data_IF_187000184287
#
_entry.id   IF_187000184287
#
_cell.length_a   1.000
_cell.length_b   1.000
_cell.length_c   1.000
_cell.angle_alpha   90.00
_cell.angle_beta   90.00
_cell.angle_gamma   90.00
#
_symmetry.space_group_name_H-M   'P 1'
#
loop_
_entity.id
_entity.type
_entity.pdbx_description
1 polymer ?
#
# COMPACT_ATOMS: atom_id res chain seq x y z
N UNK A 1 5.36 -17.45 -29.46
CA UNK A 1 5.80 -16.28 -29.00
C UNK A 1 6.49 -16.09 -27.64
N UNK A 2 7.76 -16.45 -27.28
CA UNK A 2 8.10 -16.89 -25.56
C UNK A 2 8.16 -15.13 -25.31
N UNK A 3 7.25 -15.42 -24.40
CA UNK A 3 7.24 -14.24 -23.11
C UNK A 3 8.15 -14.48 -22.75
N UNK A 4 8.53 -13.06 -21.57
CA UNK A 4 9.44 -13.33 -20.67
C UNK A 4 9.05 -14.26 -19.45
N UNK A 5 9.85 -14.87 -18.78
CA UNK A 5 9.12 -16.07 -17.59
C UNK A 5 9.70 -15.08 -16.51
N UNK A 6 8.83 -14.76 -15.53
CA UNK A 6 9.04 -14.02 -14.74
C UNK A 6 8.71 -14.98 -13.23
N UNK A 7 9.68 -14.49 -12.39
CA UNK A 7 8.87 -15.17 -10.72
C UNK A 7 9.00 -13.58 -9.56
N UNK A 8 8.05 -13.74 -8.93
CA UNK A 8 7.78 -12.72 -8.52
C UNK A 8 8.02 -13.28 -7.07
N UNK A 9 8.41 -12.56 -6.00
CA UNK A 9 8.67 -13.74 -4.49
C UNK A 9 7.96 -12.63 -3.64
N UNK A 10 6.99 -12.89 -2.68
CA UNK A 10 6.68 -12.25 -1.24
C UNK A 10 6.86 -13.36 -0.48
N UNK A 11 7.61 -12.58 1.06
CA UNK A 11 7.36 -13.19 1.63
C UNK A 11 6.56 -12.77 3.29
N UNK A 12 5.67 -12.15 3.12
CA UNK A 12 4.52 -11.78 3.95
C UNK A 12 4.00 -12.83 4.50
N UNK A 13 3.87 -12.88 5.66
CA UNK A 13 2.91 -13.76 6.71
C UNK A 13 1.47 -12.95 6.54
N UNK A 14 1.16 -11.72 6.92
CA UNK A 14 -0.15 -11.38 6.58
C UNK A 14 -0.42 -10.53 5.61
N UNK A 15 -1.64 -10.22 5.62
CA UNK A 15 -2.18 -9.35 4.48
C UNK A 15 -2.42 -8.19 4.58
N UNK A 16 -1.57 -7.05 4.15
CA UNK A 16 -1.11 -5.58 4.17
C UNK A 16 -0.96 -5.22 3.03
N UNK A 17 -0.74 -3.93 2.75
CA UNK A 17 -0.99 -2.98 1.76
C UNK A 17 0.23 -3.55 0.83
N UNK A 18 1.11 -4.06 0.78
CA UNK A 18 2.28 -4.61 0.38
C UNK A 18 1.65 -6.00 -0.47
N UNK A 19 0.77 -6.81 0.08
CA UNK A 19 0.48 -7.99 -0.64
C UNK A 19 -0.61 -7.53 -1.37
N UNK A 20 -1.41 -7.01 -1.32
CA UNK A 20 -2.08 -6.62 -1.75
C UNK A 20 -1.58 -5.72 -3.50
N UNK A 21 -0.70 -5.09 -3.17
CA UNK A 21 -0.13 -4.72 -4.46
C UNK A 21 0.53 -5.53 -5.50
N UNK A 22 1.37 -6.97 -4.98
CA UNK A 22 2.06 -7.74 -5.45
C UNK A 22 1.29 -8.79 -5.87
N UNK A 23 -0.13 -8.77 -5.37
CA UNK A 23 -1.42 -9.18 -5.72
C UNK A 23 -1.57 -8.69 -7.52
N UNK A 24 -1.85 -7.55 -6.97
CA UNK A 24 -2.44 -6.70 -8.07
C UNK A 24 -1.67 -6.88 -9.45
N UNK A 25 -0.31 -6.43 -9.35
CA UNK A 25 1.20 -6.65 -10.13
C UNK A 25 0.77 -7.85 -10.75
N UNK A 26 0.77 -9.21 -10.16
CA UNK A 26 1.11 -10.28 -10.62
C UNK A 26 -0.09 -11.02 -11.63
N UNK A 27 -1.40 -10.01 -11.06
CA UNK A 27 -2.62 -10.52 -11.78
C UNK A 27 -2.94 -9.33 -13.35
N UNK A 28 -2.30 -8.41 -13.19
CA UNK A 28 -2.44 -7.75 -14.24
C UNK A 28 -1.52 -7.84 -15.29
N UNK A 29 0.03 -8.30 -15.25
CA UNK A 29 0.89 -9.33 -15.70
C UNK A 29 0.42 -10.58 -16.29
N UNK A 30 -0.65 -11.50 -15.67
CA UNK A 30 -1.22 -12.54 -16.02
C UNK A 30 -2.15 -12.47 -17.47
N UNK A 31 -2.87 -10.75 -16.97
CA UNK A 31 -3.89 -10.64 -17.84
C UNK A 31 -2.91 -9.96 -18.98
N UNK A 32 -2.35 -9.53 -19.30
CA UNK A 32 -1.34 -9.35 -20.40
C UNK A 32 -0.55 -9.89 -20.93
N UNK A 33 -0.52 -11.28 -20.60
CA UNK A 33 0.18 -13.02 -20.62
C UNK A 33 1.45 -12.99 -20.96
N UNK A 34 1.93 -12.36 -19.61
CA UNK A 34 3.39 -12.97 -19.16
C UNK A 34 3.00 -14.19 -18.23
N UNK A 35 4.65 -15.34 -18.48
CA UNK A 35 4.40 -16.24 -17.58
C UNK A 35 4.76 -15.89 -16.72
N UNK A 36 3.88 -15.63 -15.21
CA UNK A 36 4.27 -15.59 -14.08
C UNK A 36 4.19 -16.76 -12.86
N UNK A 37 5.36 -16.64 -12.58
CA UNK A 37 5.63 -17.67 -11.42
C UNK A 37 5.62 -16.82 -9.71
N UNK A 38 4.34 -17.36 -9.67
CA UNK A 38 3.97 -16.25 -7.80
C UNK A 38 4.42 -16.83 -7.00
N UNK A 39 5.54 -16.62 -6.18
CA UNK A 39 6.35 -17.45 -4.43
C UNK A 39 5.86 -16.64 -3.53
N UNK A 40 5.34 -17.70 -2.91
CA UNK A 40 4.37 -17.01 -1.44
C UNK A 40 4.97 -17.98 -0.05
N UNK A 41 4.75 -17.45 0.79
CA UNK A 41 4.45 -18.04 2.24
C UNK A 41 3.30 -19.14 2.17
N UNK A 42 3.66 -20.03 2.35
CA UNK A 42 2.83 -21.43 2.28
C UNK A 42 1.51 -20.99 3.60
N UNK A 43 0.25 -20.98 3.27
CA UNK A 43 -0.68 -20.85 4.55
C UNK A 43 -1.01 -19.69 4.16
N UNK A 44 -0.10 -18.54 3.80
CA UNK A 44 -0.87 -17.12 4.15
C UNK A 44 -2.12 -16.65 3.02
N UNK A 45 -2.44 -15.58 3.91
CA UNK A 45 -3.40 -14.90 3.27
C UNK A 45 -3.34 -14.48 1.54
N UNK A 46 -2.14 -14.14 1.11
CA UNK A 46 -1.47 -13.91 -0.20
C UNK A 46 -1.69 -14.67 -1.38
N UNK A 47 -1.34 -16.28 -0.30
CA UNK A 47 -1.62 -17.58 -1.01
C UNK A 47 -2.74 -17.82 -1.78
N UNK A 48 -3.72 -17.55 -0.69
CA UNK A 48 -5.09 -18.03 -0.94
C UNK A 48 -5.71 -17.38 -1.94
N UNK A 49 -5.98 -15.86 -1.91
CA UNK A 49 -5.88 -14.87 -2.85
C UNK A 49 -5.50 -15.46 -4.17
N UNK A 50 -4.50 -15.36 -3.88
CA UNK A 50 -3.74 -15.82 -5.62
C UNK A 50 -4.23 -17.20 -6.13
N UNK A 51 -4.73 -17.97 -5.25
CA UNK A 51 -5.07 -18.83 -5.93
C UNK A 51 -6.76 -18.71 -6.48
N UNK A 52 -7.26 -18.12 -5.64
CA UNK A 52 -8.82 -17.73 -5.73
C UNK A 52 -9.11 -16.91 -7.15
N UNK A 53 -7.88 -16.50 -7.29
CA UNK A 53 -7.82 -15.32 -9.37
C UNK A 53 -7.01 -16.05 -9.64
N UNK A 54 -6.57 -17.20 -9.47
CA UNK A 54 -6.47 -18.27 -10.79
C UNK A 54 -5.26 -18.21 -11.34
N UNK A 55 -4.06 -18.12 -10.05
CA UNK A 55 -2.74 -17.16 -10.54
C UNK A 55 -1.68 -18.87 -10.36
N UNK A 56 -0.92 -19.08 -11.14
CA UNK A 56 0.27 -20.25 -10.39
C UNK A 56 0.93 -19.66 -9.94
N UNK A 57 0.72 -20.17 -7.89
CA UNK A 57 1.45 -19.70 -6.81
C UNK A 57 2.03 -20.70 -6.51
N UNK A 58 3.22 -20.95 -6.18
CA UNK A 58 4.15 -21.76 -5.89
C UNK A 58 4.40 -21.68 -3.99
N UNK A 59 3.88 -22.16 -3.33
CA UNK A 59 4.14 -22.47 -1.99
C UNK A 59 5.02 -22.48 -1.63
N UNK A 60 6.38 -21.31 -0.78
CA UNK A 60 7.37 -21.69 -0.37
C UNK A 60 7.78 -21.08 0.95
N UNK A 61 7.98 -21.96 2.04
CA UNK A 61 8.35 -21.49 3.44
C UNK A 61 9.61 -21.06 3.15
N UNK A 62 9.56 -19.53 4.14
CA UNK A 62 10.64 -18.82 4.23
C UNK A 62 11.16 -17.80 5.69
N UNK A 63 12.02 -19.01 6.72
CA UNK A 63 12.06 -18.57 7.76
C UNK A 63 12.75 -17.36 8.20
N UNK A 64 13.22 -17.15 7.39
CA UNK A 64 14.40 -15.72 7.80
C UNK A 64 15.20 -15.58 6.73
N UNK A 65 15.53 -14.31 6.89
CA UNK A 65 16.48 -13.46 5.72
C UNK A 65 17.66 -14.92 5.39
N UNK A 66 18.56 -15.63 6.39
CA UNK A 66 19.62 -15.97 6.11
C UNK A 66 18.95 -17.68 5.88
N UNK A 67 17.76 -17.56 5.71
CA UNK A 67 17.38 -19.71 5.21
C UNK A 67 18.20 -20.01 4.15
N UNK A 68 19.16 -20.61 4.18
CA UNK A 68 19.64 -21.31 2.89
C UNK A 68 18.99 -22.13 2.13
N UNK A 69 18.56 -22.86 2.78
CA UNK A 69 17.24 -23.79 1.87
C UNK A 69 16.55 -23.38 1.51
N UNK A 70 15.81 -22.30 1.21
CA UNK A 70 14.82 -21.67 0.77
C UNK A 70 15.11 -21.24 -0.36
N UNK A 71 16.60 -20.73 -0.23
CA UNK A 71 16.97 -19.93 -1.42
C UNK A 71 17.95 -20.60 -2.06
N UNK A 72 17.92 -22.33 -2.01
CA UNK A 72 17.77 -22.82 -2.81
C UNK A 72 17.27 -23.88 -3.42
N UNK A 73 15.74 -24.30 -2.95
CA UNK A 73 14.42 -24.08 -3.23
C UNK A 73 14.10 -23.17 -4.27
N UNK A 74 14.12 -22.06 -4.23
CA UNK A 74 14.02 -20.54 -4.96
C UNK A 74 15.13 -20.65 -6.10
N UNK A 75 16.17 -20.89 -6.08
CA UNK A 75 17.15 -21.30 -6.77
C UNK A 75 17.22 -22.17 -8.03
N UNK A 76 16.58 -23.43 -7.67
CA UNK A 76 16.16 -24.53 -8.48
C UNK A 76 14.96 -24.12 -9.52
N UNK A 77 13.96 -23.32 -8.81
CA UNK A 77 12.93 -23.43 -9.48
C UNK A 77 13.21 -22.21 -10.17
N UNK A 78 13.87 -21.46 -10.05
CA UNK A 78 14.12 -20.21 -11.34
C UNK A 78 14.96 -20.58 -12.53
N UNK A 79 15.87 -21.79 -12.21
CA UNK A 79 16.19 -22.63 -13.10
C UNK A 79 15.80 -23.57 -13.61
N UNK A 80 14.34 -24.35 -13.35
CA UNK A 80 13.77 -25.01 -13.88
C UNK A 80 12.88 -24.25 -14.51
N UNK A 81 11.95 -23.37 -14.02
CA UNK A 81 11.15 -22.09 -14.92
C UNK A 81 12.05 -21.39 -16.07
N UNK A 82 13.18 -21.87 -16.14
CA UNK A 82 14.25 -20.79 -16.98
C UNK A 82 13.84 -19.20 -16.84
N UNK A 83 13.81 -18.50 -15.52
CA UNK A 83 13.07 -17.33 -15.23
C UNK A 83 14.20 -16.42 -15.35
N UNK A 84 13.76 -15.37 -16.32
CA UNK A 84 14.73 -13.93 -17.08
C UNK A 84 14.69 -12.45 -16.42
N UNK A 85 13.89 -13.24 -15.69
CA UNK A 85 13.62 -12.08 -14.34
C UNK A 85 12.86 -12.24 -13.31
N UNK A 86 13.54 -11.84 -12.02
CA UNK A 86 13.17 -11.86 -10.13
C UNK A 86 12.52 -10.98 -10.23
N UNK A 87 11.39 -10.66 -9.29
CA UNK A 87 10.63 -9.45 -8.79
C UNK A 87 10.96 -9.98 -7.25
N UNK A 88 11.46 -8.94 -6.45
CA UNK A 88 10.94 -9.24 -5.16
C UNK A 88 9.90 -8.10 -4.28
N UNK A 89 9.61 -8.82 -3.63
CA UNK A 89 8.20 -7.44 -3.23
C UNK A 89 8.49 -6.75 -1.89
N UNK A 90 9.18 -7.61 -1.17
CA UNK A 90 9.76 -7.02 1.15
C UNK A 90 11.24 -7.28 0.97
N UNK A 91 11.57 -6.68 1.77
CA UNK A 91 13.15 -6.72 1.97
C UNK A 91 13.48 -8.28 2.55
N UNK A 92 12.43 -9.51 2.92
CA UNK A 92 13.37 -10.63 3.56
C UNK A 92 12.97 -11.21 1.93
N UNK A 93 12.07 -11.37 1.42
CA UNK A 93 12.13 -12.14 0.03
C UNK A 93 13.19 -11.22 -0.95
N UNK A 94 13.69 -10.04 -0.89
CA UNK A 94 14.68 -9.50 -1.42
C UNK A 94 16.59 -10.43 -0.80
N UNK A 95 16.44 -10.80 0.56
CA UNK A 95 17.20 -11.42 0.99
C UNK A 95 17.93 -12.75 0.65
N UNK A 96 16.94 -13.58 0.27
CA UNK A 96 16.90 -14.64 0.16
C UNK A 96 17.31 -15.13 -1.57
N UNK A 97 16.62 -13.66 -2.08
CA UNK A 97 16.36 -13.92 -3.50
C UNK A 97 17.56 -13.86 -4.36
N UNK A 98 18.24 -12.49 -3.52
CA UNK A 98 19.64 -12.44 -4.13
C UNK A 98 20.49 -13.30 -4.59
N UNK A 99 20.83 -14.42 -3.38
CA UNK A 99 21.40 -15.40 -3.65
C UNK A 99 20.84 -16.68 -4.34
N UNK A 100 19.36 -16.79 -4.46
CA UNK A 100 18.62 -17.78 -5.25
C UNK A 100 18.65 -17.60 -6.48
N UNK A 101 18.55 -16.09 -7.23
CA UNK A 101 18.78 -15.26 -8.72
C UNK A 101 20.17 -15.41 -9.30
N UNK A 102 21.31 -15.30 -7.87
CA UNK A 102 22.53 -15.47 -8.09
C UNK A 102 23.35 -16.97 -8.42
N UNK A 103 22.47 -17.91 -8.17
CA UNK A 103 23.33 -19.17 -8.33
C UNK A 103 22.08 -19.98 -9.43
N UNK A 104 20.84 -19.27 -9.32
CA UNK A 104 20.04 -19.42 -10.93
C UNK A 104 20.83 -18.52 -11.91
N UNK A 105 21.57 -17.78 -11.97
CA UNK A 105 21.93 -16.85 -13.28
C UNK A 105 20.77 -15.84 -13.54
N UNK A 106 19.96 -15.63 -13.05
CA UNK A 106 18.80 -15.13 -13.61
C UNK A 106 19.35 -13.77 -14.11
N UNK A 107 19.02 -13.08 -15.09
CA UNK A 107 19.56 -12.31 -15.42
C UNK A 107 19.43 -10.73 -15.05
N UNK A 108 18.02 -10.35 -14.57
CA UNK A 108 16.95 -9.23 -14.35
C UNK A 108 16.76 -9.62 -13.08
N UNK A 109 17.06 -8.71 -12.20
CA UNK A 109 16.57 -8.68 -10.59
C UNK A 109 16.22 -7.27 -10.06
N UNK A 110 15.09 -7.21 -9.75
CA UNK A 110 14.14 -5.83 -9.67
C UNK A 110 13.36 -6.19 -8.46
N UNK A 111 13.89 -5.38 -7.49
CA UNK A 111 13.07 -5.12 -5.92
C UNK A 111 12.07 -3.83 -5.95
N UNK A 112 11.27 -4.44 -4.91
CA UNK A 112 10.15 -3.38 -4.64
C UNK A 112 10.72 -3.01 -2.80
N UNK A 113 10.45 -1.06 -3.37
CA UNK A 113 10.65 -0.22 -1.60
C UNK A 113 9.08 0.25 -1.62
N UNK A 114 8.21 -0.43 -0.30
CA UNK A 114 7.03 0.59 -0.03
C UNK A 114 7.31 0.99 1.16
N UNK A 115 8.31 1.37 1.81
CA UNK A 115 8.30 1.98 3.40
C UNK A 115 9.30 2.97 2.81
N UNK A 116 9.02 3.90 3.98
CA UNK A 116 9.87 5.08 3.84
C UNK A 116 10.51 5.70 5.63
N UNK A 117 10.69 4.20 6.00
CA UNK A 117 11.75 3.71 7.18
C UNK A 117 13.05 4.39 6.83
N UNK A 118 14.12 5.14 7.18
CA UNK A 118 15.07 4.44 6.93
C UNK A 118 16.05 3.42 6.63
N UNK A 119 16.84 3.32 5.39
CA UNK A 119 17.45 1.61 5.61
C UNK A 119 18.38 2.05 6.91
N UNK A 120 18.29 0.36 7.90
CA UNK A 120 19.52 0.35 9.18
C UNK A 120 20.67 0.64 8.41
N UNK A 121 21.50 1.17 9.75
CA UNK A 121 23.08 2.07 9.43
C UNK A 121 24.14 0.80 9.32
N UNK A 122 24.05 -0.75 9.49
CA UNK A 122 24.73 -1.78 9.32
C UNK A 122 24.71 -1.69 7.86
N UNK A 123 25.69 -2.32 7.32
CA UNK A 123 26.62 -2.59 5.95
C UNK A 123 25.59 -3.88 5.66
N UNK A 124 24.93 -4.73 6.29
CA UNK A 124 23.57 -5.65 5.65
C UNK A 124 22.64 -5.09 4.97
N UNK A 125 22.02 -3.81 5.44
CA UNK A 125 20.81 -3.29 5.00
C UNK A 125 21.25 -2.31 3.27
N UNK A 126 22.76 -1.73 3.64
CA UNK A 126 22.78 -0.96 2.52
C UNK A 126 23.55 -2.02 1.33
N UNK A 127 23.90 -3.13 1.89
CA UNK A 127 24.30 -4.15 0.75
C UNK A 127 23.14 -4.80 -0.01
N UNK A 128 21.78 -4.67 0.33
CA UNK A 128 20.72 -5.73 -0.28
C UNK A 128 20.18 -4.84 -1.51
N UNK A 129 20.60 -3.33 -1.10
CA UNK A 129 20.43 -2.84 -2.68
C UNK A 129 21.54 -2.20 -3.53
N UNK A 130 22.36 -3.67 -3.44
CA UNK A 130 23.86 -3.01 -3.94
C UNK A 130 24.40 -3.15 -5.55
N UNK A 131 24.94 -3.29 -6.36
CA UNK A 131 25.18 -3.49 -7.12
C UNK A 131 24.56 -4.94 -8.12
N UNK A 132 24.18 -6.05 -7.03
CA UNK A 132 23.49 -7.37 -8.01
C UNK A 132 22.01 -6.79 -8.30
N UNK A 133 21.34 -5.69 -7.87
CA UNK A 133 20.02 -4.93 -8.19
C UNK A 133 20.02 -4.37 -9.70
N UNK A 134 19.17 -5.12 -10.14
CA UNK A 134 19.26 -3.83 -11.60
C UNK A 134 18.88 -2.91 -11.43
N UNK A 135 17.31 -3.05 -10.77
CA UNK A 135 16.45 -1.43 -10.20
C UNK A 135 15.76 -1.82 -8.93
N UNK A 136 15.38 -1.11 -8.43
CA UNK A 136 14.20 -1.03 -7.25
C UNK A 136 13.36 0.00 -7.72
N UNK A 137 12.05 -0.24 -7.52
CA UNK A 137 10.97 0.65 -7.70
C UNK A 137 10.57 0.92 -5.89
N UNK A 138 10.37 2.32 -6.42
CA UNK A 138 10.25 2.74 -5.05
C UNK A 138 8.80 3.70 -5.20
N UNK A 139 7.95 3.39 -4.63
CA UNK A 139 6.58 3.90 -4.33
C UNK A 139 5.75 5.11 -4.62
N UNK A 140 7.25 5.91 -4.29
CA UNK A 140 6.68 7.23 -4.51
C UNK A 140 8.40 8.03 -4.39
N UNK A 141 8.09 9.18 -4.57
CA UNK A 141 9.77 10.30 -4.77
C UNK A 141 9.76 10.38 -3.09
N UNK A 142 8.87 10.52 -2.24
CA UNK A 142 9.43 10.20 -0.58
C UNK A 142 10.27 9.25 -0.33
N UNK A 143 9.86 8.02 -0.51
CA UNK A 143 10.48 6.58 -0.32
C UNK A 143 11.76 6.81 -1.77
N UNK A 144 11.74 7.38 -2.65
CA UNK A 144 12.90 7.74 -3.63
C UNK A 144 14.27 8.39 -3.06
N UNK A 145 13.69 9.34 -2.14
CA UNK A 145 14.63 10.35 -1.72
C UNK A 145 15.23 9.38 -0.45
N UNK A 146 14.39 8.61 0.39
CA UNK A 146 15.03 7.73 1.63
C UNK A 146 16.45 6.34 1.03
N UNK A 147 15.89 6.19 -0.36
CA UNK A 147 16.93 5.27 -1.11
C UNK A 147 18.01 6.10 -1.40
N UNK A 148 18.11 7.30 -1.99
CA UNK A 148 18.93 8.16 -2.39
C UNK A 148 19.79 8.39 -1.15
N UNK A 149 19.49 8.94 -0.03
CA UNK A 149 20.23 9.24 1.08
C UNK A 149 20.82 8.05 1.80
N UNK A 150 20.28 6.66 1.73
CA UNK A 150 21.18 5.89 2.21
C UNK A 150 22.34 5.34 1.42
N UNK A 151 22.19 5.91 0.19
CA UNK A 151 23.59 5.81 -0.96
C UNK A 151 22.98 4.79 -2.22
N UNK A 152 21.43 4.69 -2.50
CA UNK A 152 21.65 3.93 -3.26
C UNK A 152 21.55 4.99 -4.67
N UNK A 153 22.18 4.69 -5.96
CA UNK A 153 22.44 5.60 -7.55
C UNK A 153 21.23 5.72 -7.59
N UNK A 154 20.82 7.03 -7.66
CA UNK A 154 19.32 7.52 -8.36
C UNK A 154 18.98 6.69 -9.88
N UNK A 155 19.55 6.42 -10.72
CA UNK A 155 19.58 6.00 -12.10
C UNK A 155 18.87 4.31 -11.53
N UNK A 156 18.83 3.91 -10.51
CA UNK A 156 18.56 2.41 -10.33
C UNK A 156 17.57 2.52 -10.09
N UNK A 157 16.79 3.97 -9.23
CA UNK A 157 15.36 3.90 -8.61
C UNK A 157 14.46 3.95 -9.89
N UNK A 158 13.24 3.80 -9.66
CA UNK A 158 12.50 3.43 -10.59
C UNK A 158 11.41 4.24 -9.60
N UNK A 159 10.72 5.50 -10.07
CA UNK A 159 9.13 5.86 -9.28
C UNK A 159 7.80 5.01 -9.88
N UNK A 160 7.40 3.75 -9.20
CA UNK A 160 6.07 3.66 -9.56
C UNK A 160 5.13 3.32 -8.60
N UNK A 161 4.15 4.11 -8.50
CA UNK A 161 3.12 4.40 -7.52
C UNK A 161 2.80 3.16 -7.11
N UNK A 162 2.43 2.98 -6.12
CA UNK A 162 0.91 1.95 -5.92
C UNK A 162 -0.54 1.75 -7.03
N UNK A 163 -1.05 0.70 -7.29
CA UNK A 163 -2.69 0.60 -8.02
C UNK A 163 -3.71 0.26 -7.06
N UNK A 164 -4.75 0.79 -7.57
CA UNK A 164 -6.13 0.58 -7.25
C UNK A 164 -6.85 -0.35 -8.29
N UNK A 165 -7.81 -1.13 -7.88
CA UNK A 165 -8.53 -2.32 -8.69
C UNK A 165 -9.92 -1.48 -7.89
N UNK A 166 -10.22 -0.38 -9.34
CA UNK A 166 -11.76 0.36 -9.10
C UNK A 166 -12.90 -0.53 -9.03
N UNK A 167 -12.67 -1.85 -9.68
CA UNK A 167 -13.78 -2.77 -9.96
C UNK A 167 -14.77 -3.07 -8.24
N UNK A 168 -14.02 -2.99 -7.11
CA UNK A 168 -13.95 -3.60 -5.74
C UNK A 168 -15.40 -2.57 -5.41
N UNK A 169 -14.68 -0.98 -5.89
CA UNK A 169 -16.05 -0.19 -5.26
C UNK A 169 -17.22 0.16 -6.32
N UNK A 170 -17.03 -0.03 -7.15
CA UNK A 170 -18.08 0.30 -8.46
C UNK A 170 -19.78 -0.17 -7.34
N UNK A 171 -19.57 -1.53 -7.12
CA UNK A 171 -20.25 -2.26 -6.64
C UNK A 171 -20.83 -1.85 -5.39
N UNK A 172 -20.13 -0.88 -4.84
CA UNK A 172 -20.64 -1.00 -3.39
C UNK A 172 -21.17 0.51 -3.48
N UNK A 173 -22.47 0.51 -2.71
CA UNK A 173 -24.02 1.76 -2.67
C UNK A 173 -23.89 1.79 -1.40
N UNK A 174 -23.83 0.82 -0.49
CA UNK A 174 -24.41 0.83 0.80
C UNK A 174 -23.95 1.77 1.56
N UNK A 175 -23.73 2.99 1.65
CA UNK A 175 -23.81 4.24 2.30
C UNK A 175 -24.20 4.00 4.05
N UNK A 176 -25.51 2.66 4.11
CA UNK A 176 -26.16 3.17 5.28
C UNK A 176 -25.38 1.97 6.64
N UNK A 177 -24.39 1.21 5.99
CA UNK A 177 -24.37 -0.36 6.37
C UNK A 177 -23.83 0.05 7.38
N UNK A 178 -22.64 1.00 7.88
CA UNK A 178 -22.03 0.97 9.28
C UNK A 178 -23.34 1.85 10.28
N UNK A 179 -24.39 2.55 10.02
CA UNK A 179 -25.19 2.97 10.82
C UNK A 179 -26.19 2.11 10.95
N UNK A 180 -26.50 1.10 10.08
CA UNK A 180 -27.00 0.00 10.53
C UNK A 180 -26.29 -1.41 11.65
N UNK A 181 -25.27 -1.68 11.38
CA UNK A 181 -24.36 -2.36 12.30
C UNK A 181 -24.25 -1.96 13.24
N UNK A 182 -23.97 -0.50 13.76
CA UNK A 182 -23.91 -0.10 15.30
C UNK A 182 -25.15 1.24 15.34
N UNK A 183 -26.28 0.89 14.88
CA UNK A 183 -27.15 1.97 15.73
C UNK A 183 -26.61 3.48 15.56
N UNK A 184 -26.36 3.75 14.69
CA UNK A 184 -25.79 5.40 14.19
C UNK A 184 -26.92 6.29 13.93
N UNK A 185 -27.39 7.23 14.46
CA UNK A 185 -28.39 8.03 13.70
C UNK A 185 -27.49 8.42 12.38
N UNK A 186 -29.00 9.09 11.42
CA UNK A 186 -29.06 9.21 9.98
C UNK A 186 -27.87 10.59 10.42
N UNK A 187 -28.17 11.28 11.04
CA UNK A 187 -27.39 12.85 11.04
C UNK A 187 -25.92 12.53 11.57
N UNK A 188 -25.35 11.35 12.36
CA UNK A 188 -24.18 10.95 12.91
C UNK A 188 -23.29 11.56 11.37
N UNK A 189 -22.21 12.01 11.94
CA UNK A 189 -20.82 12.03 11.54
C UNK A 189 -20.08 11.23 11.64
N UNK A 190 -19.61 10.21 10.21
CA UNK A 190 -18.86 9.31 10.68
C UNK A 190 -17.74 9.64 9.77
N UNK A 191 -16.42 9.88 10.77
CA UNK A 191 -15.09 10.08 10.31
C UNK A 191 -14.30 8.50 10.49
N UNK A 192 -14.04 8.58 9.76
CA UNK A 192 -13.16 6.95 9.37
C UNK A 192 -11.57 7.01 9.29
N UNK A 193 -10.71 6.16 9.68
CA UNK A 193 -9.14 5.87 9.45
C UNK A 193 -9.03 4.24 9.20
N UNK A 194 -8.51 4.15 8.13
CA UNK A 194 -7.89 2.25 7.79
C UNK A 194 -6.40 2.28 7.83
N UNK A 195 -6.00 1.62 9.14
CA UNK A 195 -4.32 1.82 8.96
C UNK A 195 -4.11 0.71 10.18
N UNK A 196 -2.63 0.09 9.99
CA UNK A 196 -2.43 -0.55 11.67
C UNK A 196 -2.27 0.31 12.48
N UNK A 197 -2.53 -0.52 13.55
CA UNK A 197 -2.51 0.08 15.19
C UNK A 197 -0.65 0.17 15.56
N UNK A 198 -0.13 1.19 14.40
CA UNK A 198 1.14 1.42 14.96
C UNK A 198 1.70 2.80 15.11
N UNK A 199 2.80 2.68 15.88
CA UNK A 199 3.00 4.11 16.06
C UNK A 199 3.13 5.64 14.91
N UNK A 200 3.52 5.11 13.97
CA UNK A 200 3.68 6.07 12.51
C UNK A 200 2.30 6.31 11.92
N UNK A 201 1.54 5.39 11.72
CA UNK A 201 0.13 6.03 11.41
C UNK A 201 -0.53 7.31 12.32
N UNK A 202 0.05 7.45 13.38
CA UNK A 202 -0.16 8.66 14.15
C UNK A 202 -1.67 8.90 14.80
N UNK A 203 -1.98 7.93 14.92
CA UNK A 203 -3.98 7.46 15.53
C UNK A 203 -3.74 8.63 16.61
N UNK A 204 -2.59 8.21 17.72
CA UNK A 204 -2.60 9.30 18.89
C UNK A 204 -3.02 10.95 18.21
N UNK A 205 -2.94 11.65 17.32
CA UNK A 205 -2.78 12.44 16.75
C UNK A 205 -4.38 13.47 16.77
N UNK A 206 -5.22 11.89 16.16
CA UNK A 206 -6.25 11.88 15.14
C UNK A 206 -7.09 11.77 16.75
N UNK A 207 -7.53 11.14 17.98
CA UNK A 207 -7.88 10.61 18.86
C UNK A 207 -8.05 12.78 19.37
N UNK A 208 -6.53 12.58 20.00
CA UNK A 208 -6.57 14.34 19.90
C UNK A 208 -7.49 15.47 19.44
N UNK A 209 -7.11 15.20 17.93
CA UNK A 209 -7.96 16.24 17.18
C UNK A 209 -9.36 15.63 16.92
N UNK A 210 -9.94 14.40 18.20
CA UNK A 210 -11.15 13.84 17.57
C UNK A 210 -11.65 14.61 19.18
N UNK A 211 -11.21 14.38 19.71
CA UNK A 211 -11.66 15.47 20.79
C UNK A 211 -11.98 17.05 21.41
N UNK A 212 -11.00 17.41 20.55
CA UNK A 212 -11.53 19.37 19.94
C UNK A 212 -12.50 19.00 19.17
N UNK A 213 -12.85 18.24 17.80
CA UNK A 213 -13.49 18.10 16.67
C UNK A 213 -15.45 18.23 17.42
N UNK A 214 -15.18 17.06 18.90
CA UNK A 214 -16.49 16.74 19.08
C UNK A 214 -17.43 17.95 20.07
N UNK A 215 -15.96 19.28 20.69
CA UNK A 215 -16.48 20.40 20.67
C UNK A 215 -17.27 21.46 20.13
N UNK A 216 -17.10 21.09 18.39
CA UNK A 216 -17.85 21.77 17.22
C UNK A 216 -18.72 20.60 16.70
N UNK A 217 -18.77 19.44 16.54
CA UNK A 217 -19.63 18.25 16.19
C UNK A 217 -20.05 17.65 17.05
N UNK A 218 -20.70 17.54 18.14
CA UNK A 218 -21.36 16.49 19.24
C UNK A 218 -22.02 14.70 18.42
N UNK A 219 -21.85 14.86 17.26
CA UNK A 219 -22.58 13.84 16.73
C UNK A 219 -21.35 13.22 15.58
N UNK A 220 -20.12 14.16 16.14
CA UNK A 220 -18.85 13.08 15.49
C UNK A 220 -18.82 11.02 15.50
N UNK A 221 -18.81 10.96 15.21
CA UNK A 221 -18.19 9.03 15.56
C UNK A 221 -16.65 8.99 14.64
N UNK A 222 -16.05 8.42 15.46
CA UNK A 222 -14.47 7.81 14.80
C UNK A 222 -14.40 6.66 14.51
N UNK A 223 -14.24 6.17 13.31
CA UNK A 223 -14.48 4.62 12.90
C UNK A 223 -12.65 4.35 13.10
N UNK A 224 -12.45 3.47 13.36
CA UNK A 224 -11.09 2.93 13.53
C UNK A 224 -10.89 1.59 12.83
N UNK A 225 -10.44 1.23 11.97
CA UNK A 225 -10.16 -0.44 10.98
C UNK A 225 -8.88 -0.55 10.83
N UNK A 226 -8.53 -1.66 11.55
CA UNK A 226 -6.97 -2.33 11.76
C UNK A 226 -6.95 -2.63 13.01
N UNK A 227 -5.78 -3.38 12.71
CA UNK A 227 -5.00 -4.14 13.98
C UNK A 227 -3.48 -3.64 14.26
N UNK A 228 -3.05 -4.27 15.23
CA UNK A 228 -1.64 -3.76 15.30
C UNK A 228 -1.51 -3.42 17.29
N UNK A 229 0.49 -3.23 17.33
CA UNK A 229 0.44 -3.53 18.52
C UNK A 229 -0.15 -3.07 19.62
N UNK A 230 -0.44 -1.72 18.97
CA UNK A 230 -0.77 -0.24 20.29
C UNK A 230 -2.53 -0.53 20.55
N UNK A 231 -3.02 -1.42 20.35
CA UNK A 231 -4.34 -1.38 20.64
C UNK A 231 -4.67 -1.47 21.42
N UNK A 232 -4.00 -1.64 23.05
CA UNK A 232 -4.74 -1.20 24.31
C UNK A 232 -4.00 0.13 24.65
N UNK A 233 -3.10 0.46 23.83
CA UNK A 233 -2.72 1.65 24.24
C UNK A 233 -3.69 2.93 23.67
N UNK A 234 -4.56 2.39 22.82
CA UNK A 234 -4.96 3.70 21.89
C UNK A 234 -6.78 3.40 22.56
N UNK A 235 -7.38 2.57 23.56
CA UNK A 235 -8.22 2.27 23.86
C UNK A 235 -8.18 3.10 25.40
N UNK A 236 -6.83 2.72 26.32
CA UNK A 236 -6.69 3.67 27.52
C UNK A 236 -6.35 4.96 27.06
N UNK A 237 -6.31 5.52 25.88
CA UNK A 237 -5.89 6.63 25.30
C UNK A 237 -7.32 7.77 24.87
N UNK A 238 -8.09 6.72 24.41
CA UNK A 238 -9.84 7.31 24.11
C UNK A 238 -10.41 7.47 25.41
N UNK A 239 -9.89 6.83 26.46
CA UNK A 239 -10.70 7.11 28.10
C UNK A 239 -10.18 8.17 28.54
N UNK A 240 -8.69 8.26 28.75
CA UNK A 240 -8.13 9.37 29.05
C UNK A 240 -8.58 10.63 28.86
N UNK A 241 -8.61 10.50 26.62
CA UNK A 241 -9.22 11.64 26.29
C UNK A 241 -11.10 12.28 26.45
N UNK A 242 -11.59 11.25 26.99
CA UNK A 242 -13.34 11.13 27.12
C UNK A 242 -13.89 11.34 26.02
N UNK A 243 -13.28 10.49 24.96
CA UNK A 243 -13.89 9.84 23.84
C UNK A 243 -14.27 8.57 23.51
N UNK A 244 -14.34 7.79 24.27
CA UNK A 244 -14.22 6.16 24.61
C UNK A 244 -15.70 6.17 23.90
N UNK A 245 -16.63 7.14 24.09
CA UNK A 245 -18.30 6.86 23.49
C UNK A 245 -18.34 7.25 22.10
N UNK A 246 -17.53 7.69 21.33
CA UNK A 246 -17.47 8.16 20.15
C UNK A 246 -16.12 7.31 19.12
N UNK A 247 -15.45 6.51 19.67
CA UNK A 247 -14.40 5.82 19.16
C UNK A 247 -14.71 4.30 18.81
N UNK A 248 -14.71 4.18 17.80
CA UNK A 248 -15.40 2.58 17.75
C UNK A 248 -14.34 1.73 16.62
N UNK A 249 -13.43 0.70 17.55
CA UNK A 249 -12.39 0.43 16.97
C UNK A 249 -13.36 -1.26 16.29
N UNK A 250 -12.86 -1.50 15.13
CA UNK A 250 -13.82 -2.25 14.33
C UNK A 250 -12.56 -3.81 14.45
N UNK A 251 -10.98 -3.37 14.26
CA UNK A 251 -10.30 -4.45 14.25
C UNK A 251 -10.15 -4.52 12.57
N UNK A 252 -9.57 -5.90 12.01
CA UNK A 252 -9.23 -6.40 10.72
C UNK A 252 -10.83 -6.79 10.32
N UNK A 253 -10.92 -6.03 8.88
CA UNK A 253 -12.15 -6.11 8.37
C UNK A 253 -11.74 -5.93 6.79
N UNK A 254 -12.23 -6.91 6.27
CA UNK A 254 -12.50 -7.45 4.56
C UNK A 254 -13.10 -6.49 3.77
N UNK A 255 -14.25 -6.40 4.09
CA UNK A 255 -15.38 -5.88 3.56
C UNK A 255 -15.24 -3.90 3.66
N UNK A 256 -13.69 -3.52 3.65
CA UNK A 256 -13.28 -2.14 3.45
C UNK A 256 -14.08 -1.38 2.55
N UNK A 257 -14.01 -1.32 1.75
CA UNK A 257 -15.03 -1.02 0.09
C UNK A 257 -16.27 -0.27 1.04
N UNK A 258 -16.98 -1.49 1.93
CA UNK A 258 -18.64 -1.07 2.24
C UNK A 258 -18.50 0.28 3.48
N UNK A 259 -17.12 -0.25 4.50
CA UNK A 259 -17.06 0.39 5.35
C UNK A 259 -16.71 1.83 4.78
N UNK A 260 -15.60 1.97 3.78
CA UNK A 260 -15.45 3.55 3.31
C UNK A 260 -16.52 3.53 2.65
N UNK A 261 -17.89 3.31 1.98
CA UNK A 261 -19.09 4.27 1.27
C UNK A 261 -19.68 4.26 2.54
N UNK A 262 -19.11 4.13 3.83
CA UNK A 262 -20.56 4.34 4.59
C UNK A 262 -19.82 5.73 5.32
N UNK A 263 -18.36 6.31 5.01
CA UNK A 263 -18.05 7.31 5.77
C UNK A 263 -18.59 8.49 5.31
N UNK A 264 -18.40 9.66 6.01
CA UNK A 264 -18.71 11.11 5.32
C UNK A 264 -17.40 11.76 5.06
N UNK A 265 -16.27 11.04 5.67
CA UNK A 265 -14.78 11.85 5.98
C UNK A 265 -13.81 10.23 6.61
N UNK A 266 -12.55 10.84 5.30
CA UNK A 266 -11.81 9.38 5.53
C UNK A 266 -10.73 10.85 6.08
N UNK A 267 -9.58 10.23 6.89
CA UNK A 267 -8.62 10.86 7.88
C UNK A 267 -7.64 10.06 8.03
N UNK A 268 -6.08 10.22 7.23
CA UNK A 268 -4.70 9.32 7.17
C UNK A 268 -3.99 10.74 8.11
N UNK A 269 -3.80 10.20 9.16
CA UNK A 269 -3.14 11.20 10.33
C UNK A 269 -1.24 10.82 10.74
N UNK A 270 -0.86 10.02 9.75
CA UNK A 270 0.68 9.13 9.65
C UNK A 270 1.70 10.52 9.36
N UNK A 271 2.58 9.77 10.64
CA UNK A 271 3.44 11.00 10.35
C UNK A 271 4.98 10.04 9.57
N UNK A 272 5.04 9.10 9.33
CA UNK A 272 5.95 8.32 8.54
C UNK A 272 4.94 7.81 7.15
N UNK A 273 4.73 7.83 6.28
CA UNK A 273 3.91 7.18 4.86
C UNK A 273 4.62 6.83 3.66
N UNK A 274 5.09 5.83 3.42
CA UNK A 274 5.26 5.48 1.48
C UNK A 274 4.61 6.37 0.50
N UNK A 275 3.72 5.75 0.91
CA UNK A 275 2.22 6.47 0.00
C UNK A 275 1.31 6.78 0.53
N UNK A 276 0.57 5.69 1.24
CA UNK A 276 -0.72 6.60 1.78
C UNK A 276 -1.79 5.25 1.00
N UNK A 277 -1.83 3.90 0.54
CA UNK A 277 -2.67 3.40 -0.10
C UNK A 277 -4.13 3.15 0.21
N UNK A 278 -4.20 3.21 1.92
CA UNK A 278 -6.08 3.61 2.27
C UNK A 278 -6.12 4.74 1.49
N UNK A 279 -5.76 6.10 1.63
CA UNK A 279 -6.28 7.04 0.91
C UNK A 279 -6.71 7.20 -0.43
N UNK A 280 -5.64 6.24 -1.37
CA UNK A 280 -6.56 6.23 -2.64
C UNK A 280 -7.58 5.04 -3.02
N UNK A 281 -7.87 4.20 -1.55
CA UNK A 281 -8.86 3.71 -1.43
C UNK A 281 -10.38 4.14 -1.62
N UNK A 282 -10.37 5.34 -0.36
CA UNK A 282 -10.88 6.27 0.20
C UNK A 282 -11.36 7.22 -0.80
N UNK A 283 -10.50 8.04 -1.77
CA UNK A 283 -10.49 8.41 -3.29
C UNK A 283 -11.12 7.86 -3.83
N UNK A 284 -11.28 6.61 -4.41
CA UNK A 284 -11.91 5.74 -5.45
C UNK A 284 -13.36 5.21 -4.87
N UNK A 285 -13.20 5.62 -3.62
CA UNK A 285 -15.04 5.59 -3.55
C UNK A 285 -15.83 6.95 -3.49
N UNK A 286 -14.81 8.17 -3.77
CA UNK A 286 -15.55 9.33 -3.84
C UNK A 286 -15.31 10.02 -2.41
N UNK A 287 -14.77 9.62 -1.22
CA UNK A 287 -14.80 9.95 -0.02
C UNK A 287 -13.69 11.69 0.14
N UNK A 288 -14.11 12.81 0.77
CA UNK A 288 -13.75 13.96 1.01
C UNK A 288 -12.78 13.41 1.80
N UNK A 289 -10.96 13.68 1.88
CA UNK A 289 -10.01 13.22 2.62
C UNK A 289 -9.30 14.74 3.04
N UNK A 290 -8.71 14.26 4.60
CA UNK A 290 -7.80 14.76 5.08
C UNK A 290 -6.81 14.33 5.68
N UNK A 291 -5.80 14.65 5.07
CA UNK A 291 -4.45 13.70 5.13
C UNK A 291 -3.21 14.72 5.58
N UNK A 292 -2.09 14.04 6.37
CA UNK A 292 -1.35 14.78 6.90
C UNK A 292 0.19 14.87 5.14
N UNK A 293 1.01 16.07 5.23
CA UNK A 293 1.77 16.13 4.75
C UNK A 293 2.86 15.63 4.88
N UNK A 294 3.49 13.92 4.20
CA UNK A 294 4.25 13.76 5.11
C UNK A 294 4.72 12.22 3.98
N UNK A 295 5.83 11.77 3.82
CA UNK A 295 5.89 10.89 2.71
C UNK A 295 5.49 11.05 1.51
N UNK A 296 4.73 10.20 0.63
CA UNK A 296 4.32 10.08 -0.33
C UNK A 296 3.14 10.87 -0.60
N UNK A 297 2.45 11.03 0.51
CA UNK A 297 0.81 11.45 0.82
C UNK A 297 0.42 12.79 -0.46
N UNK A 298 1.51 13.64 -0.36
CA UNK A 298 1.58 14.94 -1.27
C UNK A 298 1.31 14.22 -2.95
N UNK A 299 1.47 13.58 -3.01
CA UNK A 299 1.71 13.32 -4.33
C UNK A 299 0.35 12.15 -4.52
N UNK A 300 -0.60 11.84 -3.85
CA UNK A 300 -1.51 11.57 -4.08
C UNK A 300 -2.88 12.70 -3.81
N UNK A 301 -2.71 13.54 -2.64
CA UNK A 301 -3.29 14.39 -2.21
C UNK A 301 -2.52 15.93 -2.45
N UNK A 302 -3.66 16.75 -3.36
CA UNK A 302 -3.33 18.06 -3.45
C UNK A 302 -3.95 18.61 -2.54
N UNK A 303 -3.51 19.92 -1.30
CA UNK A 303 -4.23 20.80 -0.80
C UNK A 303 -5.07 21.37 -1.49
N UNK A 304 -6.83 21.49 -0.99
CA UNK A 304 -7.56 22.50 -1.92
C UNK A 304 -7.93 22.01 -3.34
N UNK A 305 -7.66 20.43 -3.73
CA UNK A 305 -7.91 20.31 -5.08
C UNK A 305 -8.40 19.49 -4.90
N UNK A 306 -8.12 18.15 -4.32
CA UNK A 306 -7.97 16.61 -4.22
C UNK A 306 -8.22 15.83 -2.95
N UNK A 307 -8.20 16.99 -1.59
CA UNK A 307 -8.30 16.78 -0.21
C UNK A 307 -7.56 17.86 0.32
N UNK A 308 -7.75 17.83 1.97
CA UNK A 308 -6.73 18.56 2.57
C UNK A 308 -5.39 18.12 3.39
N UNK A 309 -4.09 18.58 3.05
CA UNK A 309 -3.32 18.39 3.61
C UNK A 309 -2.92 19.27 5.20
N UNK A 310 -2.29 19.14 6.12
CA UNK A 310 -1.71 19.36 6.99
C UNK A 310 -0.99 19.07 7.78
N UNK A 311 0.00 19.58 8.79
CA UNK A 311 1.27 19.34 9.35
C UNK A 311 1.10 18.09 9.93
N UNK A 312 1.99 16.72 10.11
CA UNK A 312 1.74 15.76 10.70
C UNK A 312 2.07 16.23 12.25
N UNK A 313 2.03 15.38 13.52
CA UNK A 313 1.44 15.68 14.25
C UNK A 313 1.42 16.96 14.78
N UNK A 314 0.25 17.38 14.39
CA UNK A 314 -0.43 18.60 14.81
C UNK A 314 -1.72 18.40 15.01
N UNK A 315 -2.39 18.11 16.33
CA UNK A 315 -3.97 17.89 16.11
C UNK A 315 -5.05 18.80 15.85
N UNK A 316 -4.45 20.06 16.27
CA UNK A 316 -5.33 21.20 16.00
C UNK A 316 -5.24 21.74 14.72
N UNK A 317 -4.29 21.29 13.71
CA UNK A 317 -4.46 21.71 12.48
C UNK A 317 -5.36 20.39 12.19
N UNK A 318 -5.39 19.41 12.04
CA UNK A 318 -6.19 18.11 11.80
C UNK A 318 -7.31 18.57 12.49
N UNK A 319 -8.10 19.04 13.17
CA UNK A 319 -9.33 19.55 13.99
C UNK A 319 -9.11 20.42 12.94
N UNK A 320 -9.27 21.19 12.60
CA UNK A 320 -9.65 22.51 11.77
C UNK A 320 -10.08 21.88 10.93
N UNK A 321 -9.27 21.27 9.57
CA UNK A 321 -9.37 20.73 8.40
C UNK A 321 -10.99 19.80 8.83
N UNK A 322 -10.73 18.74 9.81
CA UNK A 322 -12.49 18.05 10.08
C UNK A 322 -13.05 18.75 9.83
N UNK A 323 -13.11 20.00 11.05
CA UNK A 323 -14.41 21.10 11.19
C UNK A 323 -14.69 21.76 10.02
N UNK A 324 -13.87 22.32 9.55
CA UNK A 324 -14.16 22.97 8.06
C UNK A 324 -15.16 22.09 6.83
N UNK A 325 -14.31 20.37 6.38
CA UNK A 325 -15.34 19.71 5.84
C UNK A 325 -16.47 19.36 6.05
N UNK A 326 -16.52 19.24 7.95
CA UNK A 326 -17.62 19.10 7.98
C UNK A 326 -19.34 20.14 8.40
N UNK A 327 -18.29 21.88 8.29
CA UNK A 327 -19.53 22.53 8.17
C UNK A 327 -19.57 23.33 6.44
N UNK A 328 -18.83 22.93 5.50
CA UNK A 328 -18.65 23.02 4.22
C UNK A 328 -18.69 22.06 3.88
N UNK A 329 -19.94 21.56 3.26
CA UNK A 329 -20.36 20.73 2.62
C UNK A 329 -20.31 20.11 0.99
N UNK A 330 -19.91 22.07 0.49
CA UNK A 330 -20.03 21.72 -0.68
C UNK A 330 -18.74 21.79 -1.20
N UNK A 331 -17.84 22.21 -0.15
CA UNK A 331 -16.28 21.75 -0.49
C UNK A 331 -15.69 20.54 -0.11
N UNK A 332 -16.50 20.10 0.48
CA UNK A 332 -16.15 18.43 0.89
C UNK A 332 -16.39 17.39 -0.78
N UNK A 333 -17.97 17.98 -1.00
CA UNK A 333 -18.22 17.21 -2.11
C UNK A 333 -16.76 17.39 -3.40
N UNK A 334 -16.92 19.18 -3.73
CA UNK A 334 -15.97 19.61 -4.46
C UNK A 334 -14.13 18.60 -4.31
N UNK A 335 -13.87 18.33 -3.16
CA UNK A 335 -12.60 17.88 -3.01
C UNK A 335 -12.83 16.33 -3.79
N UNK A 336 -13.85 15.90 -2.76
CA UNK A 336 -14.29 14.18 -2.70
C UNK A 336 -14.35 13.92 -4.60
N UNK A 337 -15.15 14.62 -5.48
CA UNK A 337 -15.01 14.71 -6.79
C UNK A 337 -13.84 14.68 -7.57
N UNK A 338 -13.46 15.60 -7.28
CA UNK A 338 -11.74 16.06 -8.00
C UNK A 338 -10.71 14.87 -7.73
N UNK A 339 -10.98 14.64 -6.03
CA UNK A 339 -10.23 13.65 -5.30
C UNK A 339 -9.97 11.90 -6.38
N UNK A 340 -11.43 12.04 -6.39
CA UNK A 340 -12.00 10.26 -7.21
C UNK A 340 -11.33 10.46 -8.83
N UNK A 341 -11.36 11.84 -9.07
CA UNK A 341 -11.33 11.94 -10.84
C UNK A 341 -9.84 11.82 -10.63
N UNK A 342 -9.06 12.09 -10.34
CA UNK A 342 -7.49 12.13 -10.32
C UNK A 342 -7.15 10.55 -9.84
N UNK A 343 -7.51 9.76 -9.03
CA UNK A 343 -6.74 8.48 -8.79
C UNK A 343 -7.14 7.76 -9.52
N UNK A 344 -8.43 7.63 -10.31
CA UNK A 344 -9.16 7.04 -11.68
C UNK A 344 -7.98 7.06 -12.67
N UNK A 345 -7.53 8.73 -13.19
CA UNK A 345 -6.59 8.86 -14.19
C UNK A 345 -5.53 8.35 -13.65
N UNK A 346 -4.64 8.39 -12.34
CA UNK A 346 -3.17 8.05 -12.44
C UNK A 346 -3.00 7.03 -11.60
N UNK A 347 -4.06 6.36 -10.98
CA UNK A 347 -3.48 5.35 -9.65
C UNK A 347 -4.37 3.60 -10.38
N UNK A 348 -4.19 3.22 -10.98
CA UNK A 348 -5.01 2.49 -11.24
C UNK A 348 -3.93 1.00 -11.43
N UNK A 349 -4.32 -0.02 -11.03
CA UNK A 349 -3.46 -1.75 -10.88
C UNK A 349 -2.68 -1.79 -12.39
N UNK A 350 -3.93 -1.27 -13.55
CA UNK A 350 -3.40 -1.29 -14.80
C UNK A 350 -2.34 -0.54 -15.19
N UNK A 351 -2.64 0.64 -14.98
CA UNK A 351 -1.71 1.67 -15.09
C UNK A 351 -0.26 1.46 -13.91
N UNK A 352 -0.40 0.99 -13.29
CA UNK A 352 0.89 0.54 -12.66
C UNK A 352 1.60 -0.62 -13.04
N UNK A 353 1.11 -1.56 -13.63
CA UNK A 353 1.40 -2.78 -14.51
C UNK A 353 2.03 -2.32 -15.35
N UNK A 354 1.69 -1.63 -16.68
CA UNK A 354 2.00 -0.73 -17.65
C UNK A 354 3.32 -0.10 -17.03
N UNK A 355 3.81 0.66 -16.70
CA UNK A 355 4.96 1.44 -15.92
C UNK A 355 5.75 0.06 -15.72
N UNK A 356 5.32 -0.90 -15.06
CA UNK A 356 6.39 -2.16 -14.07
C UNK A 356 7.19 -2.61 -15.57
N UNK A 357 5.76 -2.80 -16.65
CA UNK A 357 6.55 -3.86 -17.91
C UNK A 357 7.14 -3.02 -18.81
N UNK A 358 7.17 -1.71 -18.71
CA UNK A 358 8.48 -0.72 -19.30
C UNK A 358 9.58 -0.98 -18.74
N UNK A 359 9.53 -0.63 -17.28
CA UNK A 359 10.86 -0.94 -16.57
C UNK A 359 11.19 -2.48 -17.26
N UNK A 360 10.88 -3.24 -17.00
CA UNK A 360 11.34 -4.48 -17.33
C UNK A 360 11.91 -4.60 -18.70
N UNK A 361 10.98 -3.72 -19.45
CA UNK A 361 12.01 -3.84 -20.75
C UNK A 361 13.03 -2.98 -21.01
N UNK A 362 13.22 -1.97 -20.23
CA UNK A 362 14.24 -1.14 -20.40
C UNK A 362 15.32 -2.36 -20.14
N UNK A 363 14.94 -2.87 -19.25
CA UNK A 363 16.32 -3.84 -18.35
C UNK A 363 16.80 -4.73 -18.93
N UNK A 364 15.53 -5.65 -19.72
CA UNK A 364 15.84 -6.75 -20.74
C UNK A 364 16.43 -5.81 -21.96
N UNK A 365 16.33 -4.77 -22.72
CA UNK A 365 17.10 -4.52 -23.17
C UNK A 365 18.31 -4.01 -23.10
N UNK A 366 18.90 -3.45 -22.22
CA UNK A 366 20.23 -3.28 -21.58
C UNK A 366 21.11 -4.05 -21.25
N UNK A 367 20.46 -5.81 -21.28
CA UNK A 367 21.13 -6.55 -20.64
C UNK A 367 21.21 -7.77 -22.04
N UNK A 368 20.83 -7.45 -23.06
CA UNK A 368 20.69 -7.60 -23.90
C UNK A 368 19.85 -9.39 -24.06
N UNK A 369 18.81 -9.18 -22.84
CA UNK A 369 17.66 -10.57 -22.75
C UNK A 369 16.31 -10.24 -23.94
N UNK A 370 16.46 -11.49 -24.99
CA UNK A 370 15.58 -11.40 -25.94
C UNK A 370 14.37 -11.49 -25.22
N UNK A 371 13.67 -10.11 -25.47
CA UNK A 371 11.73 -9.49 -25.29
C UNK A 371 11.56 -10.52 -26.52
N UNK A 372 10.51 -11.20 -26.63
CA UNK A 372 9.83 -11.21 -28.03
C UNK A 372 8.33 -10.17 -27.75
N UNK A 373 8.03 -9.22 -27.88
CA UNK A 373 6.97 -8.54 -28.21
C UNK A 373 5.83 -9.69 -29.53
N UNK A 374 4.44 -10.49 -28.38
CA UNK A 374 3.79 -11.21 -29.38
C UNK A 374 3.08 -9.72 -29.60
N UNK A 375 3.48 -9.76 -30.57
CA UNK A 375 1.93 -9.08 -31.78
C UNK A 375 0.87 -9.78 -31.51
N UNK A 376 -0.18 -9.01 -30.94
CA UNK A 376 -1.63 -9.14 -31.35
C UNK A 376 -2.03 -10.24 -32.57
#
# INVERSE_FOLDING_TARGET
>A
VRKLSLVHVDAGLEWRGGQRQALFLVRELKKKGFRVFFVVQPGSPLEQRARQEGLEVIPLAMKGEADLWASLKLSFLMKRKRCQLAHFHDAHSLSLGLRAASWAKVPIIVAHRRVDFPLGRNFFSKKKYGPRVDSIIAISEGVKKVLIEAGVPPEKIAVIPSGIDFSVFEEVKDSDFLRREFGFAADDFLVGIVAALEDHKGHIYLFQATKIVRQHSPKIKLIVVGTGSLRLELESKSQQLGIEDIVFFLGFREDVPRILASLDLFVLSSHLEGLGSSLLDAMACGLPVVATRTGGIPEIVHHGETGLLVPPKDPEALARAIIELYHDRNLARYLAERGQQYVRRHFSAAAMADRVIELYFKLAQKKGVNIYEGRS
#
